data_IF_646610445166
#
_entry.id   IF_646610445166
#
_cell.length_a   1.000
_cell.length_b   1.000
_cell.length_c   1.000
_cell.angle_alpha   90.00
_cell.angle_beta   90.00
_cell.angle_gamma   90.00
#
_symmetry.space_group_name_H-M   'P 1'
#
loop_
_entity.id
_entity.type
_entity.pdbx_description
1 polymer ?
#
# COMPACT_ATOMS: atom_id res chain seq x y z
N UNK A 1 -2.73 12.78 -20.40
CA UNK A 1 -2.99 11.65 -19.42
C UNK A 1 -3.34 10.36 -19.68
N UNK A 2 -3.90 9.81 -19.95
CA UNK A 2 -4.24 8.32 -20.18
C UNK A 2 -3.17 7.33 -21.06
N UNK A 3 -2.71 7.86 -22.11
CA UNK A 3 -1.77 7.67 -22.98
C UNK A 3 -0.36 7.45 -22.41
N UNK A 4 0.08 8.10 -21.16
CA UNK A 4 1.18 8.02 -20.54
C UNK A 4 0.62 6.88 -19.58
N UNK A 5 -0.23 6.86 -18.96
CA UNK A 5 -0.39 5.83 -17.82
C UNK A 5 -0.57 4.54 -18.47
N UNK A 6 -1.26 4.25 -19.66
CA UNK A 6 -1.46 2.75 -20.48
C UNK A 6 0.22 2.78 -20.89
N UNK A 7 1.33 3.43 -21.40
CA UNK A 7 2.83 3.56 -21.38
C UNK A 7 3.00 2.37 -20.34
N UNK A 8 2.95 3.21 -19.32
CA UNK A 8 3.63 3.02 -17.84
C UNK A 8 2.95 1.49 -17.25
N UNK A 9 1.53 1.42 -17.38
CA UNK A 9 1.38 0.04 -17.24
C UNK A 9 1.81 -0.81 -17.99
N UNK A 10 2.09 -1.16 -19.76
CA UNK A 10 2.67 -1.68 -20.47
C UNK A 10 4.15 -1.90 -20.15
N UNK A 11 5.03 -1.41 -19.79
CA UNK A 11 6.29 -1.11 -19.07
C UNK A 11 6.51 -1.86 -17.96
N UNK A 12 5.49 -2.01 -17.44
CA UNK A 12 6.12 -2.54 -15.97
C UNK A 12 4.98 -4.12 -15.78
N UNK A 13 4.06 -4.17 -16.77
CA UNK A 13 3.36 -5.54 -16.76
C UNK A 13 3.53 -6.39 -16.27
N UNK A 14 4.55 -6.64 -16.91
CA UNK A 14 5.28 -8.13 -15.83
C UNK A 14 5.74 -8.22 -14.62
N UNK A 15 6.19 -7.22 -14.07
CA UNK A 15 6.51 -7.03 -12.88
C UNK A 15 4.95 -7.45 -11.85
N UNK A 16 3.99 -6.61 -12.74
CA UNK A 16 2.55 -6.97 -11.82
C UNK A 16 2.11 -8.07 -12.05
N UNK A 17 2.57 -8.73 -13.46
CA UNK A 17 1.76 -10.06 -13.51
C UNK A 17 2.33 -11.17 -11.83
N UNK A 18 3.98 -11.00 -12.38
CA UNK A 18 4.72 -11.76 -10.63
C UNK A 18 4.26 -11.96 -9.57
N UNK A 19 3.72 -10.39 -9.28
CA UNK A 19 3.13 -10.44 -8.06
C UNK A 19 1.91 -11.00 -8.16
N UNK A 20 1.04 -10.94 -9.00
CA UNK A 20 -0.51 -11.89 -8.79
C UNK A 20 -0.14 -13.02 -9.14
N UNK A 21 0.59 -13.68 -9.74
CA UNK A 21 1.37 -14.94 -9.21
C UNK A 21 1.51 -15.68 -8.21
N UNK A 22 2.30 -14.91 -7.29
CA UNK A 22 2.62 -15.23 -6.47
C UNK A 22 1.69 -15.29 -5.27
N UNK A 23 0.75 -14.47 -5.38
CA UNK A 23 -0.48 -14.18 -4.54
C UNK A 23 -1.47 -15.50 -5.25
N UNK A 24 -1.96 -16.13 -6.26
CA UNK A 24 -2.44 -17.16 -6.62
C UNK A 24 -1.30 -18.24 -6.06
N UNK A 25 -0.38 -18.31 -6.16
CA UNK A 25 0.04 -19.81 -5.08
C UNK A 25 0.17 -20.22 -3.86
N UNK A 26 0.24 -18.33 -3.17
CA UNK A 26 -0.56 -18.84 -1.84
C UNK A 26 -1.73 -18.91 -1.77
N UNK A 27 -2.32 -18.55 -2.23
CA UNK A 27 -4.15 -18.56 -2.12
C UNK A 27 -4.53 -20.27 -2.50
N UNK A 28 -3.87 -21.11 -3.78
CA UNK A 28 -4.07 -22.17 -4.12
C UNK A 28 -3.45 -23.27 -3.16
N UNK A 29 -2.16 -22.89 -2.38
CA UNK A 29 -1.44 -23.81 -0.89
C UNK A 29 -2.74 -23.79 0.58
N UNK A 30 -3.47 -22.58 0.29
CA UNK A 30 -4.71 -22.27 1.38
C UNK A 30 -5.68 -23.49 1.25
N UNK A 31 -6.03 -23.14 0.18
CA UNK A 31 -7.22 -24.05 -0.53
C UNK A 31 -6.99 -25.25 -0.18
N UNK A 32 -6.13 -25.83 -0.37
CA UNK A 32 -5.35 -27.50 -0.38
C UNK A 32 -5.36 -27.89 0.95
N UNK A 33 -4.45 -26.44 1.97
CA UNK A 33 -4.48 -26.87 3.66
C UNK A 33 -6.22 -26.81 4.07
N UNK A 34 -6.52 -26.43 3.79
CA UNK A 34 -8.25 -26.12 3.64
C UNK A 34 -9.05 -27.64 3.79
N UNK A 35 -8.73 -28.50 2.89
CA UNK A 35 -9.45 -29.70 2.17
C UNK A 35 -8.45 -30.69 3.11
N UNK A 36 -7.35 -30.37 3.93
CA UNK A 36 -6.96 -31.71 4.96
C UNK A 36 -7.05 -31.85 5.77
N UNK A 37 -7.31 -30.19 6.68
CA UNK A 37 -7.69 -30.23 8.37
C UNK A 37 -7.45 -28.90 8.45
N UNK A 38 -8.50 -28.51 9.38
CA UNK A 38 -8.61 -26.79 10.33
C UNK A 38 -7.71 -26.76 10.62
N UNK A 39 -6.64 -27.16 10.98
CA UNK A 39 -5.98 -26.40 12.15
C UNK A 39 -4.93 -25.88 11.21
N UNK A 40 -4.15 -27.17 9.86
CA UNK A 40 -3.55 -26.49 9.06
C UNK A 40 -3.87 -25.37 8.13
N UNK A 41 -4.62 -25.51 7.82
CA UNK A 41 -6.39 -24.06 7.34
C UNK A 41 -5.85 -22.66 8.19
N UNK A 42 -5.64 -22.73 9.47
CA UNK A 42 -5.48 -21.71 10.15
C UNK A 42 -4.12 -20.82 10.49
N UNK A 43 -3.50 -22.08 9.97
CA UNK A 43 -1.97 -21.46 9.95
C UNK A 43 -1.52 -20.77 8.80
N UNK A 44 -1.85 -21.12 7.56
CA UNK A 44 -1.88 -21.19 5.92
C UNK A 44 -2.64 -19.95 6.22
N UNK A 45 -3.60 -19.36 7.31
CA UNK A 45 -4.58 -17.84 6.82
C UNK A 45 -3.60 -16.73 6.89
N UNK A 46 -2.74 -17.29 8.32
CA UNK A 46 -1.81 -16.41 9.03
C UNK A 46 -0.49 -16.03 7.62
N UNK A 47 -0.46 -17.11 7.44
CA UNK A 47 0.78 -16.71 6.02
C UNK A 47 0.10 -15.98 4.75
N UNK A 48 -0.88 -16.01 4.36
CA UNK A 48 -1.93 -15.60 3.70
C UNK A 48 -2.04 -14.00 3.78
N UNK A 49 -2.20 -13.50 5.31
CA UNK A 49 -1.99 -11.74 5.62
C UNK A 49 -1.12 -11.31 5.60
N UNK A 50 0.51 -12.27 6.24
CA UNK A 50 1.37 -11.46 6.06
C UNK A 50 1.62 -11.72 4.51
N UNK A 51 1.28 -12.37 4.02
CA UNK A 51 1.77 -12.15 2.28
C UNK A 51 0.85 -10.59 1.32
N UNK A 52 -0.71 -10.84 1.67
CA UNK A 52 -0.97 -9.06 1.90
C UNK A 52 -0.14 -8.45 2.04
N UNK A 53 -0.09 -8.41 3.33
CA UNK A 53 1.03 -7.44 3.98
C UNK A 53 2.08 -6.77 2.96
N UNK A 54 3.39 -7.91 2.85
CA UNK A 54 3.76 -8.34 1.67
C UNK A 54 3.98 -7.83 0.44
N UNK A 55 2.85 -8.03 -0.30
CA UNK A 55 2.73 -7.02 -1.63
C UNK A 55 2.51 -5.58 -1.55
N UNK A 56 1.50 -4.74 -0.48
CA UNK A 56 1.42 -3.76 -0.29
C UNK A 56 2.85 -2.81 -0.44
N UNK A 57 4.07 -3.53 0.68
CA UNK A 57 5.31 -3.00 0.26
C UNK A 57 5.90 -3.04 -0.61
N UNK A 58 5.73 -3.74 -1.55
CA UNK A 58 6.56 -4.35 -2.93
C UNK A 58 5.82 -3.08 -3.78
N UNK A 59 4.83 -3.32 -3.73
CA UNK A 59 3.97 -1.77 -4.86
C UNK A 59 4.87 -0.86 -4.45
N UNK A 60 4.79 -0.18 -3.24
CA UNK A 60 5.71 1.05 -2.98
C UNK A 60 6.89 0.89 -3.61
N UNK A 61 7.47 -0.67 -3.12
CA UNK A 61 8.90 -0.50 -3.86
C UNK A 61 9.11 -0.56 -5.11
N UNK A 62 8.27 -0.85 -6.36
CA UNK A 62 8.31 -0.98 -6.96
C UNK A 62 7.95 0.44 -7.72
N UNK A 63 6.74 1.44 -7.41
CA UNK A 63 6.52 2.66 -7.25
C UNK A 63 7.60 3.38 -7.15
N UNK A 64 8.93 3.40 -6.41
CA UNK A 64 9.90 4.05 -5.98
C UNK A 64 10.97 3.55 -7.21
N UNK A 65 11.00 2.44 -7.46
CA UNK A 65 12.06 1.85 -8.46
C UNK A 65 11.65 2.00 -9.60
N UNK A 66 10.58 1.96 -10.27
CA UNK A 66 10.19 2.64 -11.34
C UNK A 66 10.68 4.37 -11.74
N UNK A 67 10.43 5.14 -10.69
CA UNK A 67 10.83 6.27 -10.46
C UNK A 67 12.57 6.47 -10.40
N UNK A 68 13.12 6.09 -10.03
CA UNK A 68 14.74 5.86 -9.97
C UNK A 68 15.23 5.47 -10.87
N UNK A 69 14.98 4.30 -11.58
CA UNK A 69 15.50 3.66 -12.99
C UNK A 69 15.09 4.94 -13.79
N UNK A 70 13.85 5.56 -13.91
CA UNK A 70 13.64 6.81 -15.13
C UNK A 70 14.91 8.11 -14.68
N UNK A 71 15.34 8.26 -13.75
CA UNK A 71 15.90 9.20 -13.50
C UNK A 71 17.39 9.09 -13.46
N UNK A 72 17.97 7.83 -13.59
CA UNK A 72 19.23 7.03 -13.99
C UNK A 72 19.61 6.69 -14.45
N UNK A 73 18.31 5.88 -15.71
CA UNK A 73 19.14 5.30 -16.45
C UNK A 73 18.54 6.01 -18.11
N UNK A 74 19.50 6.05 -18.96
CA UNK A 74 20.00 6.64 -20.41
C UNK A 74 18.30 7.19 -20.99
N UNK A 75 18.02 5.54 -21.54
CA UNK A 75 16.53 5.27 -21.66
C UNK A 75 15.65 6.30 -21.01
N UNK A 76 15.55 5.93 -19.61
CA UNK A 76 14.25 6.70 -19.03
C UNK A 76 14.53 8.21 -18.92
N UNK A 77 15.65 8.83 -18.94
CA UNK A 77 16.07 9.98 -18.87
C UNK A 77 15.07 10.79 -20.86
N UNK A 78 15.70 10.17 -21.74
CA UNK A 78 14.60 10.73 -22.95
C UNK A 78 13.29 10.94 -22.01
N UNK A 79 12.65 10.25 -21.54
CA UNK A 79 10.98 10.43 -20.77
C UNK A 79 10.77 11.73 -20.88
N UNK A 80 11.80 12.35 -20.43
CA UNK A 80 11.98 13.92 -19.81
C UNK A 80 12.57 14.71 -20.61
N UNK A 81 12.79 14.40 -21.91
CA UNK A 81 13.09 15.22 -23.03
C UNK A 81 11.76 15.28 -23.97
N UNK A 82 11.02 14.79 -23.60
CA UNK A 82 9.50 15.05 -24.64
C UNK A 82 8.86 16.11 -24.22
N UNK A 83 8.28 16.74 -25.34
CA UNK A 83 7.49 18.16 -25.20
C UNK A 83 6.37 17.84 -24.38
N UNK A 84 6.35 17.31 -22.95
CA UNK A 84 5.47 16.64 -22.35
C UNK A 84 5.87 17.24 -20.77
N UNK A 85 4.87 18.54 -19.92
CA UNK A 85 5.49 19.08 -19.10
C UNK A 85 5.81 17.97 -17.92
N UNK A 86 6.95 18.14 -16.74
CA UNK A 86 7.43 17.06 -16.15
C UNK A 86 6.41 16.73 -15.02
N UNK A 87 5.75 17.41 -14.69
CA UNK A 87 4.44 17.23 -13.82
C UNK A 87 3.71 15.99 -14.01
N UNK A 88 3.31 16.11 -15.49
CA UNK A 88 2.02 15.00 -16.01
C UNK A 88 3.05 13.97 -16.53
N UNK A 89 4.16 13.51 -15.92
CA UNK A 89 5.12 11.99 -16.48
C UNK A 89 4.73 11.78 -14.82
N UNK A 90 5.04 12.93 -13.60
CA UNK A 90 5.08 12.35 -12.42
C UNK A 90 3.87 11.90 -11.97
N UNK A 91 3.08 12.46 -12.12
CA UNK A 91 1.22 11.83 -12.26
C UNK A 91 0.71 11.03 -12.58
N UNK A 92 1.20 10.66 -13.77
CA UNK A 92 1.29 9.53 -14.53
C UNK A 92 1.76 8.12 -13.97
N UNK A 93 2.96 8.38 -13.59
CA UNK A 93 3.17 7.14 -12.33
C UNK A 93 2.55 6.66 -10.72
N UNK A 94 2.63 7.92 -10.58
CA UNK A 94 1.80 7.83 -8.94
C UNK A 94 0.32 7.09 -9.32
N UNK A 95 -0.80 7.46 -10.03
CA UNK A 95 -1.99 7.32 -10.59
C UNK A 95 -1.77 6.08 -10.91
N UNK A 96 -0.89 5.20 -12.04
CA UNK A 96 -0.78 4.03 -12.45
C UNK A 96 -0.28 2.88 -10.78
N UNK A 97 0.45 3.30 -10.05
CA UNK A 97 0.43 2.94 -8.92
C UNK A 97 -0.58 2.61 -7.50
N UNK A 98 -1.30 3.24 -8.09
CA UNK A 98 -2.54 3.70 -7.17
C UNK A 98 -3.63 2.85 -7.91
N UNK A 99 -3.99 3.13 -9.22
CA UNK A 99 -4.83 1.84 -9.31
C UNK A 99 -4.13 0.67 -9.33
N UNK A 100 -2.85 -0.05 -9.07
CA UNK A 100 -2.53 -1.45 -9.06
C UNK A 100 -2.20 -1.50 -7.96
N UNK A 101 -2.45 -0.82 -6.52
CA UNK A 101 -2.31 -1.13 -5.59
C UNK A 101 -4.29 -1.31 -4.49
N UNK A 102 -4.91 -0.21 -5.73
CA UNK A 102 -5.90 -0.36 -5.35
C UNK A 102 -7.00 -1.32 -5.94
N UNK A 103 -6.69 -2.05 -7.03
CA UNK A 103 -6.80 -3.38 -7.36
C UNK A 103 -6.76 -4.56 -6.86
N UNK A 104 -5.15 -4.31 -6.26
CA UNK A 104 -4.90 -5.66 -5.66
C UNK A 104 -5.31 -5.34 -4.40
N UNK A 105 -5.58 -4.80 -4.11
CA UNK A 105 -6.39 -4.81 -2.39
C UNK A 105 -8.01 -4.99 -2.11
N UNK A 106 -8.30 -4.60 -3.67
CA UNK A 106 -9.88 -4.56 -3.35
C UNK A 106 -9.79 -6.66 -3.87
N UNK A 107 -9.17 -6.90 -4.82
CA UNK A 107 -8.74 -8.49 -4.77
C UNK A 107 -8.63 -9.42 -3.71
N UNK A 108 -7.55 -8.79 -2.89
CA UNK A 108 -7.44 -9.67 -1.32
C UNK A 108 -8.38 -9.54 -0.27
N UNK A 109 -9.48 -8.39 -0.58
CA UNK A 109 -10.22 -8.46 0.28
C UNK A 109 -11.36 -9.35 -0.21
N UNK A 110 -11.83 -9.28 -1.09
CA UNK A 110 -12.55 -10.15 -2.08
C UNK A 110 -12.12 -11.67 -1.67
N UNK A 111 -11.28 -12.15 -1.61
CA UNK A 111 -10.28 -13.52 -1.60
C UNK A 111 -10.50 -13.50 0.23
N UNK A 112 -9.63 -12.43 0.75
CA UNK A 112 -9.99 -12.62 2.05
C UNK A 112 -11.43 -13.09 2.94
N UNK A 113 -12.33 -12.24 1.97
CA UNK A 113 -13.83 -12.33 2.45
C UNK A 113 -14.54 -14.12 1.99
N UNK A 114 -14.17 -14.72 0.50
CA UNK A 114 -14.09 -16.41 0.62
C UNK A 114 -13.57 -16.83 1.37
N UNK A 115 -11.74 -16.58 2.08
CA UNK A 115 -11.78 -17.46 2.92
C UNK A 115 -11.92 -17.61 4.39
N UNK A 116 -12.40 -16.54 4.49
CA UNK A 116 -13.11 -16.42 6.12
C UNK A 116 -14.16 -17.22 6.13
N UNK A 117 -14.72 -17.58 5.01
CA UNK A 117 -16.38 -18.04 4.63
C UNK A 117 -15.91 -19.55 4.36
N UNK A 118 -15.30 -19.80 3.95
CA UNK A 118 -14.09 -21.12 3.74
C UNK A 118 -14.03 -22.04 5.16
N UNK A 119 -13.24 -21.42 5.88
CA UNK A 119 -12.52 -21.62 7.24
C UNK A 119 -13.80 -21.71 7.89
N UNK A 120 -15.08 -21.73 8.00
CA UNK A 120 -15.99 -21.22 8.81
C UNK A 120 -16.81 -22.37 9.12
N UNK A 121 -16.97 -23.19 7.07
CA UNK A 121 -17.44 -24.83 6.98
C UNK A 121 -16.71 -25.38 7.15
N UNK A 122 -15.05 -25.23 7.11
CA UNK A 122 -14.21 -26.42 7.55
C UNK A 122 -14.35 -26.69 9.11
N UNK A 123 -14.42 -25.84 9.76
CA UNK A 123 -14.53 -25.68 11.46
C UNK A 123 -15.44 -26.13 12.01
N UNK A 124 -16.67 -26.42 11.36
CA UNK A 124 -18.14 -26.80 11.78
C UNK A 124 -18.34 -27.81 11.30
N UNK A 125 -17.47 -28.32 10.06
CA UNK A 125 -17.22 -29.93 10.06
C UNK A 125 -16.29 -30.90 10.97
N UNK A 126 -15.36 -30.35 11.12
CA UNK A 126 -14.23 -31.02 11.82
C UNK A 126 -14.29 -30.68 13.44
N UNK A 127 -14.74 -29.73 13.74
CA UNK A 127 -14.31 -30.09 15.36
C UNK A 127 -15.97 -28.67 15.80
N UNK A 128 -17.03 -28.97 16.26
CA UNK A 128 -18.36 -27.96 16.30
C UNK A 128 -17.85 -27.79 17.88
N UNK A 129 -17.33 -28.12 18.65
CA UNK A 129 -17.12 -27.18 19.97
C UNK A 129 -15.84 -26.58 20.49
N UNK A 130 -15.12 -26.30 19.14
CA UNK A 130 -13.89 -25.22 19.13
C UNK A 130 -14.42 -23.90 19.66
N UNK A 131 -13.61 -23.34 20.68
CA UNK A 131 -13.92 -21.78 20.89
C UNK A 131 -14.12 -20.60 20.13
N UNK A 132 -13.29 -21.01 18.82
CA UNK A 132 -12.94 -20.20 17.75
C UNK A 132 -14.12 -20.50 16.58
N UNK A 133 -15.39 -21.36 16.82
CA UNK A 133 -16.60 -21.07 15.55
C UNK A 133 -17.31 -20.21 16.37
N UNK A 134 -17.87 -19.55 17.39
CA UNK A 134 -18.70 -18.59 17.34
C UNK A 134 -17.70 -17.60 17.48
N UNK A 135 -16.22 -17.05 17.19
CA UNK A 135 -16.02 -16.03 17.14
C UNK A 135 -15.75 -15.73 15.66
N UNK A 136 -15.59 -17.13 14.56
CA UNK A 136 -15.61 -16.79 13.39
C UNK A 136 -16.85 -16.75 12.81
N UNK A 137 -18.41 -17.16 13.48
CA UNK A 137 -19.23 -16.90 13.48
C UNK A 137 -19.77 -15.28 13.51
N UNK A 138 -19.25 -15.02 14.29
CA UNK A 138 -19.48 -13.13 14.66
C UNK A 138 -18.57 -12.73 13.80
N UNK A 139 -17.05 -12.85 13.61
CA UNK A 139 -16.71 -11.77 12.59
C UNK A 139 -17.16 -12.37 11.41
N UNK A 140 -18.32 -13.22 10.73
CA UNK A 140 -18.94 -13.46 9.62
C UNK A 140 -20.01 -12.51 9.65
N UNK A 141 -20.98 -12.47 10.77
CA UNK A 141 -22.11 -11.65 11.08
C UNK A 141 -21.98 -10.22 10.95
N UNK A 142 -20.70 -9.52 11.38
CA UNK A 142 -20.19 -8.66 11.20
C UNK A 142 -19.65 -8.07 9.78
N UNK A 143 -19.38 -9.24 9.41
CA UNK A 143 -18.89 -8.58 7.91
C UNK A 143 -20.48 -8.40 6.56
N UNK A 144 -21.08 -8.92 7.27
CA UNK A 144 -22.46 -8.89 6.90
C UNK A 144 -23.50 -7.58 7.35
N UNK A 145 -23.04 -7.06 8.09
CA UNK A 145 -23.19 -5.69 8.95
C UNK A 145 -22.90 -4.71 7.94
N UNK A 146 -23.95 -3.53 7.39
CA UNK A 146 -23.67 -2.40 6.94
C UNK A 146 -22.31 -1.67 7.07
N UNK A 147 -21.93 -1.73 8.25
CA UNK A 147 -20.76 -0.68 9.32
C UNK A 147 -19.40 -1.84 8.55
N UNK A 148 -19.32 -2.91 8.43
CA UNK A 148 -18.32 -3.28 8.16
C UNK A 148 -17.91 -2.95 6.56
N UNK A 149 -18.67 -2.33 5.35
CA UNK A 149 -18.34 -1.82 4.35
C UNK A 149 -17.84 -0.68 4.48
N UNK A 150 -18.39 0.21 5.33
CA UNK A 150 -18.30 1.50 5.55
C UNK A 150 -16.72 1.73 6.26
N UNK A 151 -16.01 0.52 7.24
CA UNK A 151 -14.72 0.35 7.26
C UNK A 151 -13.56 -0.07 6.36
N UNK A 152 -14.19 -0.75 5.41
CA UNK A 152 -13.34 -1.45 4.83
C UNK A 152 -13.23 -0.18 3.46
N UNK A 153 -13.90 0.42 3.41
CA UNK A 153 -13.77 1.72 2.33
C UNK A 153 -13.00 2.82 3.02
N UNK A 154 -12.54 3.30 4.75
CA UNK A 154 -11.87 3.81 5.20
C UNK A 154 -10.41 3.54 5.25
N UNK A 155 -10.72 2.26 5.57
CA UNK A 155 -9.21 1.76 5.06
C UNK A 155 -8.45 1.72 3.81
N UNK A 156 -9.41 1.58 3.02
CA UNK A 156 -9.00 1.19 1.43
C UNK A 156 -8.56 3.02 1.22
N UNK A 157 -9.01 4.17 1.20
CA UNK A 157 -8.79 5.15 1.55
C UNK A 157 -7.42 5.63 2.37
N UNK A 158 -7.45 5.18 3.41
CA UNK A 158 -6.19 5.56 4.26
C UNK A 158 -5.60 4.34 3.52
N UNK A 159 -5.12 3.41 3.40
CA UNK A 159 -4.31 2.86 1.99
C UNK A 159 -3.44 3.52 1.24
N UNK A 160 -4.39 4.03 0.30
CA UNK A 160 -4.25 4.69 -0.67
C UNK A 160 -3.45 5.85 -0.63
N UNK A 161 -4.18 6.97 0.69
CA UNK A 161 -3.14 7.71 1.11
C UNK A 161 -1.54 7.96 1.49
N UNK A 162 -1.64 6.59 2.53
CA UNK A 162 -0.11 6.61 2.79
C UNK A 162 1.00 5.91 1.19
N UNK A 163 0.17 5.29 0.81
CA UNK A 163 1.05 4.72 -0.54
C UNK A 163 1.04 6.62 -1.21
N UNK A 164 0.30 7.10 -1.56
CA UNK A 164 0.62 8.80 -2.20
C UNK A 164 1.57 8.93 -1.54
N UNK A 165 1.77 9.64 -0.46
CA UNK A 165 2.57 9.59 0.72
C UNK A 165 3.96 9.41 0.73
N UNK A 166 3.98 7.94 0.80
CA UNK A 166 5.09 7.46 0.99
C UNK A 166 6.14 7.37 -0.73
N UNK A 167 5.56 7.51 -1.58
CA UNK A 167 5.80 7.45 -3.18
C UNK A 167 6.43 9.06 -3.64
N UNK A 168 5.48 9.78 -2.78
CA UNK A 168 5.65 11.81 -2.97
C UNK A 168 6.91 11.65 -2.52
N UNK A 169 7.18 11.40 -0.82
CA UNK A 169 8.12 11.73 -0.19
C UNK A 169 9.99 11.11 -1.20
N UNK A 170 9.46 9.72 -1.16
CA UNK A 170 10.31 8.96 -2.09
C UNK A 170 11.21 9.77 -3.19
N UNK A 171 9.82 10.63 -4.00
CA UNK A 171 10.41 10.80 -5.29
C UNK A 171 11.41 12.42 -4.95
N UNK A 172 10.84 12.82 -3.97
CA UNK A 172 11.39 14.40 -3.73
C UNK A 172 12.64 13.92 -3.14
N UNK A 173 12.67 13.00 -2.15
CA UNK A 173 14.44 12.92 -2.27
C UNK A 173 15.12 12.18 -2.91
N UNK A 174 14.39 11.30 -4.27
CA UNK A 174 15.24 11.21 -5.00
C UNK A 174 15.32 11.99 -6.27
N UNK A 175 14.73 13.13 -6.29
CA UNK A 175 14.96 14.62 -7.00
C UNK A 175 16.04 15.10 -6.55
N UNK A 176 16.16 15.45 -4.97
CA UNK A 176 17.28 16.24 -4.54
C UNK A 176 18.41 15.18 -4.69
N UNK A 177 18.53 14.29 -4.10
CA UNK A 177 19.63 13.02 -4.22
C UNK A 177 20.44 13.66 -5.61
N UNK A 178 19.51 13.25 -6.82
CA UNK A 178 19.72 13.18 -8.49
C UNK A 178 20.76 14.54 -8.74
N UNK A 179 19.84 15.95 -8.38
CA UNK A 179 20.14 17.29 -8.32
C UNK A 179 21.82 17.85 -7.61
N UNK A 180 21.68 17.28 -6.36
CA UNK A 180 22.84 17.36 -5.98
C UNK A 180 23.89 16.95 -5.98
N UNK A 181 23.98 15.88 -6.71
CA UNK A 181 25.18 14.25 -6.37
C UNK A 181 25.31 13.45 -7.96
N UNK A 182 24.33 13.98 -9.02
CA UNK A 182 24.89 13.77 -10.42
C UNK A 182 25.73 13.49 -10.49
N UNK A 183 26.10 12.07 -10.86
CA UNK A 183 27.73 11.32 -11.35
C UNK A 183 28.58 10.94 -9.81
N UNK A 184 28.15 11.22 -9.20
CA UNK A 184 28.81 10.37 -7.90
C UNK A 184 29.02 8.96 -7.27
N UNK A 185 29.61 8.16 -7.06
CA UNK A 185 29.77 6.94 -6.61
C UNK A 185 28.70 6.69 -5.37
N UNK A 186 27.45 6.89 -5.73
CA UNK A 186 26.66 7.00 -3.77
C UNK A 186 25.31 7.61 -3.86
N UNK A 187 25.31 8.47 -5.07
CA UNK A 187 24.20 8.78 -5.17
C UNK A 187 22.42 7.93 -5.02
N UNK A 188 22.79 6.76 -4.56
CA UNK A 188 21.40 5.76 -4.53
C UNK A 188 21.42 5.56 -2.90
N UNK A 189 22.45 5.51 -2.04
CA UNK A 189 22.61 5.87 -0.82
C UNK A 189 21.87 6.95 -0.31
N UNK A 190 22.48 7.73 -0.54
CA UNK A 190 22.23 9.19 -0.09
C UNK A 190 20.37 9.53 -0.78
N UNK A 191 19.73 9.37 -1.32
CA UNK A 191 18.68 9.31 -1.87
C UNK A 191 17.96 8.22 -0.49
N UNK A 192 18.31 7.27 -0.05
CA UNK A 192 17.58 6.19 1.11
C UNK A 192 17.89 6.95 2.50
N UNK A 193 19.15 7.57 2.50
CA UNK A 193 18.87 8.57 4.15
C UNK A 193 18.56 9.54 3.70
N UNK A 194 18.13 10.30 2.79
CA UNK A 194 16.94 11.44 2.51
C UNK A 194 15.73 11.16 2.89
N UNK A 195 15.52 9.93 2.27
CA UNK A 195 13.92 9.67 2.33
C UNK A 195 13.77 9.44 3.40
N UNK A 196 14.46 8.75 4.36
CA UNK A 196 14.52 7.92 5.97
C UNK A 196 14.52 9.46 6.37
N UNK A 197 15.56 10.45 6.65
CA UNK A 197 15.14 11.50 7.44
C UNK A 197 13.95 12.61 6.91
N UNK A 198 13.57 12.82 5.85
CA UNK A 198 12.05 13.20 5.55
C UNK A 198 11.03 12.07 5.83
N UNK A 199 10.94 11.12 6.00
CA UNK A 199 9.95 10.30 6.68
C UNK A 199 9.93 10.75 7.73
N UNK A 200 11.03 10.36 9.03
CA UNK A 200 11.37 10.76 10.36
C UNK A 200 10.54 11.87 10.84
N UNK A 201 11.33 13.58 10.16
CA UNK A 201 10.57 14.46 10.28
C UNK A 201 9.24 14.57 9.98
N UNK A 202 8.74 14.18 8.97
CA UNK A 202 7.19 14.10 8.69
C UNK A 202 6.52 13.15 9.71
N UNK A 203 7.08 12.22 10.35
CA UNK A 203 6.27 11.42 11.08
C UNK A 203 6.33 12.26 12.65
N UNK A 204 7.45 12.78 13.09
CA UNK A 204 7.71 13.55 14.43
C UNK A 204 6.24 14.47 14.62
N UNK A 205 6.20 15.12 13.17
CA UNK A 205 5.14 16.45 13.10
C UNK A 205 3.98 15.70 12.79
N UNK A 206 3.90 14.65 12.23
CA UNK A 206 1.91 13.89 12.33
C UNK A 206 1.78 13.81 14.14
N UNK A 207 3.16 12.78 14.85
CA UNK A 207 2.95 12.75 15.83
C UNK A 207 2.62 13.21 17.01
N UNK A 208 2.95 15.22 16.91
CA UNK A 208 2.60 15.80 17.95
C UNK A 208 1.24 16.71 17.02
N UNK A 209 0.75 16.01 15.86
CA UNK A 209 -0.48 16.34 15.30
C UNK A 209 -1.63 15.97 16.51
N UNK A 210 -1.37 14.33 15.84
CA UNK A 210 -2.34 13.67 16.09
C UNK A 210 -2.39 12.67 17.53
N UNK A 211 -2.76 12.50 18.58
CA UNK A 211 -2.37 11.82 20.01
C UNK A 211 -2.70 10.13 19.36
N UNK A 212 -1.37 9.98 19.14
CA UNK A 212 -1.65 8.65 17.78
C UNK A 212 -2.18 7.31 18.84
N UNK A 213 -2.71 7.50 20.28
CA UNK A 213 -3.22 6.01 20.91
C UNK A 213 -4.64 5.48 20.33
N UNK A 214 -5.52 6.62 19.51
CA UNK A 214 -6.77 5.48 19.29
C UNK A 214 -7.18 5.16 18.05
N UNK A 215 -6.13 5.23 16.65
CA UNK A 215 -6.27 4.98 15.59
C UNK A 215 -6.49 3.66 15.01
N UNK A 216 -6.15 2.44 16.08
CA UNK A 216 -6.09 0.86 15.82
C UNK A 216 -6.21 0.68 17.26
N UNK A 217 -7.35 0.60 17.72
CA UNK A 217 -7.55 -0.51 18.98
C UNK A 217 -8.18 -2.41 18.75
N UNK A 218 -7.25 -2.97 18.87
CA UNK A 218 -7.93 -4.09 19.22
C UNK A 218 -8.72 -4.75 20.32
N UNK A 219 -10.10 -4.55 20.45
CA UNK A 219 -10.17 -4.07 21.68
C UNK A 219 -10.74 -6.11 22.07
N UNK A 220 -10.47 -6.75 22.65
CA UNK A 220 -11.70 -7.74 23.67
C UNK A 220 -12.41 -7.20 24.35
N UNK A 221 -13.23 -6.88 23.38
CA UNK A 221 -15.14 -6.73 24.21
C UNK A 221 -15.38 -8.12 24.74
N UNK A 222 -16.78 -8.14 25.34
CA UNK A 222 -17.34 -8.77 25.57
C UNK A 222 -17.76 -9.85 24.66
N UNK A 223 -17.85 -9.38 23.44
CA UNK A 223 -18.47 -10.21 21.96
C UNK A 223 -17.61 -10.81 21.57
N UNK A 224 -16.42 -10.53 21.95
CA UNK A 224 -15.08 -11.04 20.87
C UNK A 224 -14.30 -10.11 20.22
N UNK A 225 -13.18 -10.24 19.22
CA UNK A 225 -12.26 -9.30 18.89
C UNK A 225 -13.43 -8.33 17.77
N UNK A 226 -13.38 -7.37 18.41
CA UNK A 226 -14.29 -5.98 17.39
C UNK A 226 -13.00 -5.36 16.82
N UNK A 227 -12.23 -5.21 15.68
CA UNK A 227 -11.40 -4.50 14.81
C UNK A 227 -12.01 -3.22 14.77
N UNK A 228 -11.91 -2.04 15.76
CA UNK A 228 -12.54 -0.94 15.61
C UNK A 228 -11.13 0.12 15.40
N UNK A 229 -11.41 0.40 13.51
CA UNK A 229 -10.38 1.09 12.67
C UNK A 229 -11.60 2.45 12.74
N UNK A 230 -10.34 3.76 12.95
CA UNK A 230 -11.09 4.92 13.08
C UNK A 230 -12.45 5.50 13.63
N UNK A 231 -12.76 5.00 15.02
CA UNK A 231 -13.79 5.04 15.80
C UNK A 231 -14.08 6.88 15.72
N UNK A 232 -12.50 7.17 15.68
CA UNK A 232 -12.47 8.85 15.82
C UNK A 232 -12.05 9.56 14.03
N UNK A 233 -12.69 9.63 13.29
CA UNK A 233 -12.27 10.27 12.43
C UNK A 233 -11.85 11.49 12.45
N UNK A 234 -12.24 11.98 13.41
CA UNK A 234 -11.86 13.85 13.83
C UNK A 234 -10.43 13.74 13.34
N UNK A 235 -9.47 12.84 14.61
CA UNK A 235 -8.26 12.69 15.26
C UNK A 235 -7.44 12.15 14.41
N UNK A 236 -8.08 10.70 13.54
CA UNK A 236 -7.07 10.08 12.51
C UNK A 236 -6.91 10.90 11.18
N UNK A 237 -8.40 11.77 11.00
CA UNK A 237 -8.52 12.34 9.62
C UNK A 237 -7.82 13.63 9.63
N UNK A 238 -7.11 14.02 10.76
CA UNK A 238 -6.03 15.41 10.85
C UNK A 238 -4.71 15.14 10.10
N UNK A 239 -4.37 13.80 10.76
CA UNK A 239 -3.15 13.08 10.50
C UNK A 239 -2.78 12.69 8.80
N UNK A 240 -4.15 12.26 8.33
CA UNK A 240 -3.89 12.13 7.16
C UNK A 240 -4.25 13.29 6.44
N UNK A 241 -5.01 14.28 6.74
CA UNK A 241 -5.23 15.48 5.83
C UNK A 241 -3.42 16.46 5.63
N UNK A 242 -2.87 16.29 6.80
CA UNK A 242 -1.84 16.64 7.19
C UNK A 242 -0.82 15.67 5.88
N UNK A 243 -0.83 14.56 5.84
CA UNK A 243 -0.06 13.63 5.21
C UNK A 243 0.19 14.13 3.95
N UNK A 244 -1.60 14.41 3.33
CA UNK A 244 -1.97 14.46 1.90
C UNK A 244 -1.44 15.88 1.95
N UNK A 245 -1.82 16.92 2.38
CA UNK A 245 -0.68 18.08 2.43
C UNK A 245 0.99 18.30 2.20
N UNK A 246 1.28 17.49 2.94
CA UNK A 246 3.19 17.32 2.70
C UNK A 246 3.12 16.48 1.20
N UNK A 247 2.37 15.46 1.05
CA UNK A 247 2.44 14.90 0.20
C UNK A 247 2.64 15.53 -1.69
N UNK A 248 1.19 16.54 -1.43
CA UNK A 248 1.18 17.48 -2.33
C UNK A 248 2.47 18.40 -2.79
N UNK A 249 3.28 19.22 -1.49
CA UNK A 249 4.31 19.83 -1.39
C UNK A 249 5.36 18.80 -1.93
N UNK A 250 5.66 17.62 -1.33
CA UNK A 250 6.62 16.94 -2.10
C UNK A 250 6.40 16.76 -4.00
N UNK A 251 5.30 16.45 -4.30
CA UNK A 251 5.03 16.33 -5.39
C UNK A 251 5.37 17.68 -6.20
N UNK A 252 5.13 18.69 -5.84
CA UNK A 252 5.36 19.92 -6.55
C UNK A 252 6.67 20.26 -6.71
N UNK A 253 7.49 20.23 -5.34
CA UNK A 253 8.91 20.48 -5.39
C UNK A 253 9.50 19.39 -6.13
N UNK A 254 9.02 18.35 -6.32
CA UNK A 254 9.50 17.16 -7.29
C UNK A 254 9.47 17.41 -8.51
N UNK A 255 8.10 18.22 -9.31
CA UNK A 255 8.22 18.80 -10.34
C UNK A 255 8.82 20.25 -10.69
N UNK A 256 8.55 21.13 -9.61
CA UNK A 256 9.45 22.26 -9.58
C UNK A 256 11.06 21.94 -10.09
N UNK A 257 11.70 21.19 -9.28
CA UNK A 257 13.27 20.50 -9.19
C UNK A 257 13.11 19.81 -10.83
N UNK A 258 12.60 18.91 -11.10
CA UNK A 258 12.73 18.57 -12.15
C UNK A 258 13.07 19.48 -13.61
N UNK A 259 11.94 20.55 -13.67
CA UNK A 259 11.91 21.47 -14.57
C UNK A 259 13.01 22.74 -14.27
N UNK A 260 13.81 22.85 -13.15
CA UNK A 260 14.66 24.07 -12.88
C UNK A 260 16.36 23.69 -12.38
N UNK A 261 16.28 22.48 -12.10
CA UNK A 261 17.68 22.27 -11.49
C UNK A 261 18.34 20.94 -12.00
N UNK A 262 17.56 19.83 -12.68
CA UNK A 262 17.99 19.08 -13.08
C UNK A 262 18.04 19.42 -14.54
N UNK A 263 19.37 19.57 -15.22
CA UNK A 263 19.76 20.00 -16.67
C UNK A 263 19.44 18.56 -17.39
N UNK A 264 18.41 19.07 -18.15
CA UNK A 264 18.42 17.90 -19.44
C UNK A 264 19.12 18.38 -20.33
#
# INVERSE_FOLDING_TARGET
>A
MARIMKYEFIKNRFRYLVMIAIMIIVEIAFLISNAFSYRISTGMSVILILAGLGTLLIVIFEGIAMYNRDLREKSGYMLFMTPIPSWQILLGKITVILIVGSTLFIGYCFLGFADIHLIASAMKRDDPTSSLVPAIAKLLDSLYSGDTVITLIKLLICIICLVTYLVCLAYLASTISASVLRGKKGEKLISIVLFLALFILVVYISSKISNISDAVSLDMGTNGLELKLFENFNEAGASIIFELGCSAAAFAASAYLLEKKVDV
#
